data_IF_875523550518
#
_entry.id   IF_875523550518
#
_cell.length_a   1.000
_cell.length_b   1.000
_cell.length_c   1.000
_cell.angle_alpha   90.00
_cell.angle_beta   90.00
_cell.angle_gamma   90.00
#
_symmetry.space_group_name_H-M   'P 1'
#
loop_
_entity.id
_entity.type
_entity.pdbx_description
1 polymer ?
#
# COMPACT_ATOMS: atom_id res chain seq x y z
N UNK A 1 -21.88 -0.58 -75.21
CA UNK A 1 -20.77 -1.42 -74.64
C UNK A 1 -19.92 0.36 -73.51
N UNK A 2 -20.87 0.88 -72.17
CA UNK A 2 -19.83 1.48 -71.68
C UNK A 2 -20.64 1.88 -70.14
N UNK A 3 -21.99 0.77 -69.31
CA UNK A 3 -22.21 0.34 -68.63
C UNK A 3 -21.65 -0.08 -67.93
N UNK A 4 -20.51 -1.34 -67.94
CA UNK A 4 -20.06 -1.70 -66.72
C UNK A 4 -18.65 -1.62 -66.13
N UNK A 5 -18.40 -0.43 -66.36
CA UNK A 5 -17.38 0.21 -65.55
C UNK A 5 -17.61 0.79 -64.45
N UNK A 6 -18.82 1.81 -64.41
CA UNK A 6 -19.39 2.03 -62.94
C UNK A 6 -19.90 1.64 -61.78
N UNK A 7 -20.23 0.11 -62.03
CA UNK A 7 -20.91 -0.27 -61.10
C UNK A 7 -19.67 -1.55 -60.37
N UNK A 8 -18.64 -1.62 -60.60
CA UNK A 8 -16.96 -2.17 -59.94
C UNK A 8 -16.70 -0.77 -59.17
N UNK A 9 -16.59 -0.04 -59.54
CA UNK A 9 -16.04 0.99 -59.07
C UNK A 9 -16.90 1.45 -57.76
N UNK A 10 -18.13 1.36 -57.39
CA UNK A 10 -19.07 1.71 -56.45
C UNK A 10 -19.19 0.66 -55.60
N UNK A 11 -18.93 -0.68 -55.52
CA UNK A 11 -18.50 -2.02 -54.99
C UNK A 11 -17.47 -1.58 -54.31
N UNK A 12 -16.29 -1.76 -54.71
CA UNK A 12 -15.14 -1.91 -54.64
C UNK A 12 -14.68 -0.44 -53.34
N UNK A 13 -15.52 0.53 -53.84
CA UNK A 13 -15.38 1.82 -52.69
C UNK A 13 -16.03 0.94 -51.29
N UNK A 14 -17.20 1.22 -51.55
CA UNK A 14 -18.35 0.48 -50.28
C UNK A 14 -17.86 -0.28 -49.30
N UNK A 15 -17.07 -1.49 -50.08
CA UNK A 15 -16.55 -2.68 -49.03
C UNK A 15 -14.80 -2.15 -48.58
N UNK A 16 -14.38 -1.17 -48.98
CA UNK A 16 -13.19 -0.65 -48.67
C UNK A 16 -13.55 0.17 -47.13
N UNK A 17 -14.29 1.16 -47.57
CA UNK A 17 -14.92 1.66 -46.41
C UNK A 17 -15.48 1.32 -45.19
N UNK A 18 -16.23 -0.10 -45.43
CA UNK A 18 -16.87 -0.42 -44.38
C UNK A 18 -15.47 -1.36 -43.80
N UNK A 19 -14.43 -1.87 -43.91
CA UNK A 19 -13.28 -2.39 -43.74
C UNK A 19 -12.73 -1.69 -43.17
N UNK A 20 -12.25 -0.47 -43.29
CA UNK A 20 -11.61 0.67 -42.62
C UNK A 20 -12.38 1.52 -41.71
N UNK A 21 -14.11 1.65 -41.44
CA UNK A 21 -14.13 1.77 -40.39
C UNK A 21 -14.53 0.60 -39.38
N UNK A 22 -15.29 -0.38 -39.98
CA UNK A 22 -15.76 -1.38 -38.93
C UNK A 22 -13.81 -1.88 -37.79
N UNK A 23 -12.43 -1.47 -39.07
CA UNK A 23 -11.30 -2.30 -37.99
C UNK A 23 -10.87 -0.71 -36.87
N UNK A 24 -11.27 0.58 -37.48
CA UNK A 24 -10.90 1.42 -36.76
C UNK A 24 -11.52 1.81 -35.46
N UNK A 25 -13.09 1.84 -35.73
CA UNK A 25 -13.94 1.76 -34.45
C UNK A 25 -13.70 0.26 -33.62
N UNK A 26 -13.25 -0.24 -34.02
CA UNK A 26 -12.90 -1.78 -33.52
C UNK A 26 -11.77 -1.64 -32.29
N UNK A 27 -10.63 -0.97 -33.50
CA UNK A 27 -9.42 -0.72 -32.94
C UNK A 27 -9.72 0.47 -31.82
N UNK A 28 -10.27 1.40 -31.88
CA UNK A 28 -10.32 2.46 -31.23
C UNK A 28 -11.11 2.25 -29.87
N UNK A 29 -12.30 1.46 -30.01
CA UNK A 29 -12.81 0.75 -28.66
C UNK A 29 -12.06 -0.34 -27.80
N UNK A 30 -11.22 -1.06 -28.24
CA UNK A 30 -10.55 -1.98 -27.88
C UNK A 30 -9.46 -1.02 -27.11
N UNK A 31 -8.55 -0.05 -27.65
CA UNK A 31 -7.90 0.91 -27.30
C UNK A 31 -8.10 1.72 -25.84
N UNK A 32 -9.52 2.18 -26.31
CA UNK A 32 -10.04 3.21 -24.64
C UNK A 32 -10.75 2.68 -23.87
N UNK A 33 -11.29 0.90 -24.09
CA UNK A 33 -11.54 -0.21 -22.78
C UNK A 33 -10.04 -0.14 -22.19
N UNK A 34 -8.69 -0.47 -22.80
CA UNK A 34 -7.81 -0.74 -22.59
C UNK A 34 -7.10 0.45 -22.00
N UNK A 35 -7.34 1.64 -22.40
CA UNK A 35 -6.71 2.85 -21.79
C UNK A 35 -7.88 3.12 -20.59
N UNK A 36 -8.84 2.82 -20.74
CA UNK A 36 -9.63 3.13 -19.46
C UNK A 36 -9.71 1.81 -18.17
N UNK A 37 -9.18 0.87 -18.62
CA UNK A 37 -8.93 -0.60 -17.46
C UNK A 37 -7.35 0.37 -16.94
N UNK A 38 -6.76 0.35 -17.65
CA UNK A 38 -5.37 0.64 -17.22
C UNK A 38 -5.44 1.66 -16.63
N UNK A 39 -6.31 2.77 -16.97
CA UNK A 39 -5.78 4.23 -15.90
C UNK A 39 -6.58 3.87 -14.75
N UNK A 40 -7.87 3.00 -14.69
CA UNK A 40 -8.13 2.68 -13.61
C UNK A 40 -7.53 1.39 -12.49
N UNK A 41 -6.71 0.11 -13.65
CA UNK A 41 -5.76 0.14 -12.43
C UNK A 41 -4.86 0.75 -12.10
N UNK A 42 -4.25 2.09 -12.83
CA UNK A 42 -3.27 2.43 -12.50
C UNK A 42 -3.28 3.64 -11.19
N UNK A 43 -4.92 4.15 -11.34
CA UNK A 43 -5.29 5.00 -10.46
C UNK A 43 -5.54 4.28 -9.13
N UNK A 44 -6.32 3.00 -9.21
CA UNK A 44 -6.62 2.13 -7.82
C UNK A 44 -4.80 1.42 -7.50
N UNK A 45 -3.75 1.21 -7.95
CA UNK A 45 -1.71 1.22 -7.72
C UNK A 45 -1.21 2.04 -7.00
N UNK A 46 -1.87 3.72 -7.55
CA UNK A 46 -1.09 4.83 -6.75
C UNK A 46 -2.08 5.13 -5.31
N UNK A 47 -3.10 5.07 -5.47
CA UNK A 47 -4.06 5.01 -4.15
C UNK A 47 -3.46 4.24 -3.31
N UNK A 48 -3.25 2.60 -3.75
CA UNK A 48 -2.90 1.75 -2.99
C UNK A 48 -0.99 2.11 -2.52
N UNK A 49 -0.60 2.42 -3.57
CA UNK A 49 0.84 2.75 -2.79
C UNK A 49 0.68 4.08 -1.88
N UNK A 50 0.19 5.33 -1.97
CA UNK A 50 0.15 6.08 -1.15
C UNK A 50 -0.14 5.55 0.74
N UNK A 51 -1.42 4.30 0.19
CA UNK A 51 -1.44 4.13 1.66
C UNK A 51 -0.60 2.88 2.18
N UNK A 52 0.05 2.39 1.60
CA UNK A 52 1.20 1.68 1.78
C UNK A 52 2.64 2.36 2.48
N UNK A 53 2.41 3.51 1.83
CA UNK A 53 3.95 4.86 2.44
C UNK A 53 2.89 5.55 3.59
N UNK A 54 1.82 5.56 3.47
CA UNK A 54 0.94 6.21 4.83
C UNK A 54 1.45 5.07 5.85
N UNK A 55 1.14 3.30 5.86
CA UNK A 55 1.44 2.84 6.74
C UNK A 55 2.54 2.23 7.31
N UNK A 56 3.78 2.80 6.30
CA UNK A 56 5.26 2.69 6.54
C UNK A 56 5.34 3.83 7.47
N UNK A 57 5.07 5.23 7.19
CA UNK A 57 4.98 6.51 7.54
C UNK A 57 4.60 6.30 9.25
N UNK A 58 3.37 5.67 9.67
CA UNK A 58 2.67 5.43 11.11
C UNK A 58 3.60 4.50 11.93
N UNK A 59 4.28 3.07 11.16
CA UNK A 59 4.78 2.08 11.61
C UNK A 59 6.49 2.94 12.07
N UNK A 60 6.81 3.82 11.28
CA UNK A 60 8.02 4.82 11.84
C UNK A 60 8.11 5.42 12.76
N UNK A 61 6.79 6.26 12.67
CA UNK A 61 6.30 7.39 13.89
C UNK A 61 6.18 6.23 15.38
N UNK A 62 5.49 4.95 15.39
CA UNK A 62 5.12 4.20 16.13
C UNK A 62 6.46 3.60 16.84
N UNK A 63 7.84 3.52 15.87
CA UNK A 63 9.01 3.13 17.09
C UNK A 63 10.05 4.09 17.29
N UNK A 64 9.50 5.65 16.77
CA UNK A 64 10.29 6.57 17.11
C UNK A 64 9.62 6.34 18.67
N UNK A 65 8.22 6.92 18.67
CA UNK A 65 7.90 7.08 19.89
C UNK A 65 8.31 5.87 20.71
N UNK A 66 7.57 4.69 20.41
CA UNK A 66 8.33 3.64 21.65
C UNK A 66 10.24 3.94 21.98
N UNK A 67 11.23 4.00 21.27
CA UNK A 67 11.94 4.00 21.13
C UNK A 67 12.42 5.53 22.49
N UNK A 68 11.92 6.32 22.30
CA UNK A 68 12.09 7.69 22.67
C UNK A 68 11.38 7.24 24.50
N UNK A 69 10.21 6.40 25.02
CA UNK A 69 9.68 5.73 25.81
C UNK A 69 10.83 4.98 26.55
N UNK A 70 11.38 4.09 26.06
CA UNK A 70 12.22 3.12 26.27
C UNK A 70 13.68 3.81 26.58
N UNK A 71 13.79 4.79 25.97
CA UNK A 71 15.53 5.49 26.34
C UNK A 71 15.38 6.43 27.73
N UNK A 72 14.83 6.72 28.18
CA UNK A 72 14.70 7.46 29.90
C UNK A 72 13.75 6.40 30.67
N UNK A 73 14.13 6.46 31.77
CA UNK A 73 13.30 5.91 32.99
C UNK A 73 12.08 6.73 32.89
N UNK A 74 11.04 6.03 33.28
CA UNK A 74 9.49 6.51 33.59
C UNK A 74 9.13 7.60 34.37
N UNK A 75 10.13 7.77 35.43
CA UNK A 75 10.06 9.13 36.49
C UNK A 75 10.87 10.66 35.08
N UNK A 76 11.32 9.87 34.65
CA UNK A 76 12.11 11.73 33.85
C UNK A 76 11.32 11.71 32.50
N UNK A 77 10.15 10.63 32.70
CA UNK A 77 9.23 11.58 31.29
C UNK A 77 8.26 12.27 31.35
N UNK A 78 7.73 12.15 32.76
CA UNK A 78 6.64 12.76 34.01
C UNK A 78 4.99 12.96 32.71
N UNK A 79 4.91 14.84 32.63
CA UNK A 79 3.37 14.37 31.76
C UNK A 79 3.59 14.61 30.52
N UNK A 80 4.42 14.18 30.14
CA UNK A 80 4.94 14.09 28.80
C UNK A 80 5.00 12.51 28.51
N UNK A 81 5.34 11.52 29.32
CA UNK A 81 5.17 10.49 29.52
C UNK A 81 3.43 9.86 28.98
N UNK A 82 2.68 10.33 29.44
CA UNK A 82 1.19 10.35 29.45
C UNK A 82 1.04 10.70 27.77
N UNK A 83 1.32 11.56 27.45
CA UNK A 83 1.04 12.27 25.83
C UNK A 83 1.78 11.06 25.38
N UNK A 84 2.87 10.51 25.24
CA UNK A 84 3.39 9.49 24.27
C UNK A 84 2.90 8.13 24.51
N UNK A 85 2.61 7.21 25.66
CA UNK A 85 1.33 6.52 25.40
C UNK A 85 -0.11 6.28 25.14
N UNK A 86 -0.34 7.19 25.48
CA UNK A 86 -1.60 7.59 24.05
C UNK A 86 -1.73 7.82 22.68
N UNK A 87 -0.37 8.63 22.26
CA UNK A 87 0.17 8.56 21.48
C UNK A 87 0.37 7.18 20.40
N UNK A 88 1.40 6.23 21.40
CA UNK A 88 1.55 4.69 21.05
C UNK A 88 -0.04 3.83 20.73
N UNK A 89 -1.20 4.13 21.60
CA UNK A 89 -2.20 3.29 21.81
C UNK A 89 -2.55 3.48 20.40
N UNK A 90 -2.94 4.81 19.89
CA UNK A 90 -3.90 5.28 19.06
C UNK A 90 -2.86 4.93 17.48
N UNK A 91 -1.29 5.06 17.70
CA UNK A 91 -1.15 4.86 16.34
C UNK A 91 -1.32 3.39 16.45
N UNK A 92 -1.03 2.13 16.99
CA UNK A 92 -1.24 0.80 17.06
C UNK A 92 -2.69 0.81 16.72
N UNK A 93 -3.34 1.32 17.35
CA UNK A 93 -5.18 1.13 16.26
C UNK A 93 -5.25 1.37 14.76
N UNK A 94 -4.14 2.59 14.91
CA UNK A 94 -4.44 3.08 12.74
C UNK A 94 -3.46 2.29 12.37
N UNK A 95 -2.81 1.51 12.53
CA UNK A 95 -1.88 0.50 11.98
C UNK A 95 -2.48 -0.89 11.80
N UNK A 96 -3.55 -1.06 12.88
CA UNK A 96 -4.43 -2.22 12.65
C UNK A 96 -4.97 -1.76 11.39
N UNK A 97 -5.95 -0.75 11.63
CA UNK A 97 -7.04 -0.07 11.07
C UNK A 97 -6.83 -0.30 9.40
N UNK A 98 -5.43 0.13 9.18
CA UNK A 98 -4.40 0.15 7.73
C UNK A 98 -4.18 -0.88 7.29
N UNK A 99 -4.09 -2.01 8.02
CA UNK A 99 -3.53 -3.27 7.56
C UNK A 99 -5.18 -3.97 7.61
N UNK A 100 -6.24 -3.96 8.01
CA UNK A 100 -7.73 -4.11 8.04
C UNK A 100 -8.24 -4.02 6.43
N UNK A 101 -7.94 -2.79 6.24
CA UNK A 101 -8.01 -2.13 5.23
C UNK A 101 -7.44 -2.35 3.77
N UNK A 102 -6.39 -2.88 4.14
CA UNK A 102 -5.53 -3.28 2.78
C UNK A 102 -5.55 -4.34 2.51
N UNK A 103 -6.00 -5.70 3.28
CA UNK A 103 -6.73 -7.28 3.33
C UNK A 103 -7.97 -6.98 3.09
N UNK A 104 -8.30 -5.79 3.06
CA UNK A 104 -9.84 -6.18 2.54
C UNK A 104 -10.34 -5.67 1.33
N UNK A 105 -9.30 -4.15 0.79
CA UNK A 105 -9.74 -3.69 0.13
C UNK A 105 -9.14 -4.78 -1.80
N UNK A 106 -7.54 -5.20 -0.90
CA UNK A 106 -6.88 -5.74 -2.06
C UNK A 106 -6.58 -7.22 -1.91
N UNK A 107 -6.98 -8.05 -2.53
CA UNK A 107 -6.47 -9.45 -3.00
C UNK A 107 -5.75 -9.67 -3.01
N UNK A 108 -4.58 -9.05 -4.08
CA UNK A 108 -3.13 -8.71 -4.30
C UNK A 108 -2.21 -8.55 -2.81
N UNK A 109 -2.89 -8.09 -1.84
CA UNK A 109 -2.20 -7.44 -0.70
C UNK A 109 -2.12 -9.05 0.35
N UNK A 110 -1.61 -10.17 0.18
CA UNK A 110 -1.21 -11.61 0.79
C UNK A 110 -0.31 -11.45 1.65
N UNK A 111 -0.62 -10.06 2.57
CA UNK A 111 0.54 -9.71 3.31
C UNK A 111 0.54 -10.29 4.69
N UNK A 112 1.08 -11.35 5.01
CA UNK A 112 1.20 -12.71 6.45
C UNK A 112 2.24 -11.94 7.18
N UNK A 113 1.39 -10.72 7.87
CA UNK A 113 2.19 -9.94 8.57
C UNK A 113 2.14 -10.09 10.38
N UNK A 114 1.24 -10.76 10.93
CA UNK A 114 0.59 -10.71 11.99
C UNK A 114 1.57 -11.10 12.80
N UNK A 115 2.47 -11.95 12.99
CA UNK A 115 3.77 -12.49 13.87
C UNK A 115 4.62 -11.24 13.86
N UNK A 116 5.19 -10.89 13.09
CA UNK A 116 5.94 -9.69 12.65
C UNK A 116 5.68 -8.05 13.44
N UNK A 117 4.64 -8.23 13.29
CA UNK A 117 3.74 -6.56 14.10
C UNK A 117 3.36 -6.59 14.96
N UNK A 118 3.01 -8.64 15.85
CA UNK A 118 2.47 -8.75 16.94
C UNK A 118 3.53 -8.12 17.75
N UNK A 119 4.90 -9.01 17.16
CA UNK A 119 6.17 -8.63 17.65
C UNK A 119 6.67 -7.36 18.08
N UNK A 120 6.36 -6.10 16.86
CA UNK A 120 6.44 -4.97 16.44
C UNK A 120 6.07 -4.57 18.00
N UNK A 121 4.71 -4.45 18.02
CA UNK A 121 3.55 -4.29 19.35
C UNK A 121 4.13 -4.55 20.54
N UNK A 122 4.38 -5.67 21.16
CA UNK A 122 5.28 -6.54 22.28
C UNK A 122 6.62 -5.80 22.45
N UNK A 123 7.18 -5.16 21.51
CA UNK A 123 8.48 -4.87 21.23
C UNK A 123 8.14 -3.34 22.52
N UNK A 124 7.46 -2.95 21.45
CA UNK A 124 7.02 -0.79 22.39
C UNK A 124 5.93 -1.05 23.62
N UNK A 125 5.34 -2.21 23.76
CA UNK A 125 4.31 -1.92 24.46
C UNK A 125 3.91 -3.19 25.78
N UNK A 126 4.77 -4.12 25.36
CA UNK A 126 4.83 -5.32 26.40
C UNK A 126 5.65 -4.99 27.62
N UNK A 127 5.58 -6.10 28.28
CA UNK A 127 6.49 -6.49 29.57
C UNK A 127 6.33 -5.24 30.84
N UNK A 128 6.89 -4.48 30.93
CA UNK A 128 6.45 -3.27 32.31
C UNK A 128 6.30 -1.73 31.34
N UNK A 129 5.68 -1.59 30.46
CA UNK A 129 5.59 -0.96 29.78
C UNK A 129 4.55 0.16 30.42
N UNK A 130 3.27 -0.37 31.47
CA UNK A 130 2.55 0.43 32.43
C UNK A 130 3.06 0.96 33.75
N UNK A 131 4.41 0.10 33.68
CA UNK A 131 4.69 0.40 34.94
C UNK A 131 5.11 1.88 35.52
N UNK A 132 4.75 2.24 36.85
CA UNK A 132 5.48 3.27 37.18
C UNK A 132 6.91 3.39 37.30
N UNK A 133 7.70 2.51 38.08
CA UNK A 133 8.84 2.50 38.14
C UNK A 133 9.41 2.28 36.94
N UNK A 134 9.45 1.73 35.67
CA UNK A 134 10.28 1.41 34.47
C UNK A 134 11.12 1.99 34.32
N UNK A 135 12.41 1.23 34.09
CA UNK A 135 13.25 1.52 33.94
C UNK A 135 13.97 1.68 32.47
N UNK A 136 14.74 2.33 31.93
CA UNK A 136 15.36 2.56 30.24
C UNK A 136 16.00 0.90 29.92
N UNK A 137 15.93 0.57 28.79
CA UNK A 137 15.91 -0.21 28.47
C UNK A 137 16.48 -0.06 26.85
N UNK A 138 17.68 0.05 26.48
CA UNK A 138 18.62 0.55 25.54
C UNK A 138 18.37 -1.06 24.32
N UNK A 139 18.43 -2.53 25.20
CA UNK A 139 18.42 -3.60 24.31
C UNK A 139 16.66 -3.40 23.94
N UNK A 140 15.99 -3.21 24.62
CA UNK A 140 14.37 -3.03 24.01
C UNK A 140 14.68 -1.39 22.90
N UNK A 141 14.96 -0.64 22.92
CA UNK A 141 15.01 0.00 21.83
C UNK A 141 15.89 0.17 20.12
N UNK A 142 16.46 -0.79 20.62
CA UNK A 142 17.51 -1.65 19.45
C UNK A 142 16.74 -2.49 18.95
N UNK A 143 15.77 -3.42 19.12
CA UNK A 143 14.96 -4.19 19.46
C UNK A 143 13.77 -3.88 18.31
N UNK A 144 13.05 -2.59 18.67
CA UNK A 144 12.18 -1.91 18.35
C UNK A 144 11.83 -1.44 16.89
N UNK A 145 13.28 -0.31 16.67
CA UNK A 145 14.19 -0.30 15.49
C UNK A 145 14.58 -1.31 14.47
N UNK A 146 14.69 -2.52 15.15
CA UNK A 146 15.01 -3.37 14.10
C UNK A 146 13.99 -4.48 13.47
N UNK A 147 12.68 -4.54 14.68
CA UNK A 147 11.32 -4.97 13.88
C UNK A 147 10.89 -3.70 12.75
N UNK A 148 10.97 -2.77 13.75
CA UNK A 148 10.05 -1.70 12.57
C UNK A 148 10.68 -1.56 11.28
N UNK A 149 12.16 -1.75 11.15
CA UNK A 149 12.80 -1.69 9.90
C UNK A 149 12.25 -3.20 9.09
N UNK A 150 12.95 -3.95 9.61
CA UNK A 150 12.29 -5.31 9.21
C UNK A 150 10.68 -5.07 8.87
N UNK A 151 9.73 -5.34 9.16
CA UNK A 151 8.53 -4.89 8.56
C UNK A 151 8.23 -3.87 7.68
N UNK A 152 8.80 -2.63 7.62
CA UNK A 152 8.77 -2.39 6.73
C UNK A 152 9.53 -2.07 5.06
N UNK A 153 11.01 -3.17 5.45
CA UNK A 153 11.10 -3.99 4.23
C UNK A 153 10.50 -4.52 3.84
N UNK A 154 9.70 -5.68 4.85
CA UNK A 154 8.52 -6.60 3.88
C UNK A 154 7.64 -6.17 3.34
N UNK A 155 6.71 -5.24 4.14
CA UNK A 155 5.61 -4.55 3.11
C UNK A 155 6.31 -3.94 2.03
N UNK A 156 7.49 -3.33 1.95
CA UNK A 156 7.85 -2.74 0.68
C UNK A 156 8.05 -3.68 -0.44
N UNK A 157 8.56 -4.85 -0.01
CA UNK A 157 9.05 -6.36 -0.85
C UNK A 157 7.58 -6.78 -1.47
N UNK A 158 6.25 -6.94 -0.62
CA UNK A 158 5.00 -7.57 -0.97
C UNK A 158 4.92 -7.10 -2.17
N UNK A 159 4.54 -5.27 -1.82
CA UNK A 159 4.58 -4.48 -2.82
C UNK A 159 4.95 -5.01 -4.36
N UNK A 160 6.26 -5.20 -4.05
CA UNK A 160 7.08 -4.94 -5.62
C UNK A 160 7.13 -6.42 -6.01
N UNK A 161 6.54 -7.36 -5.49
CA UNK A 161 5.90 -8.87 -5.86
C UNK A 161 4.48 -8.90 -6.52
N UNK A 162 3.76 -7.78 -6.22
CA UNK A 162 2.65 -7.38 -6.95
C UNK A 162 2.67 -6.78 -8.41
N UNK A 163 3.43 -5.66 -7.92
CA UNK A 163 3.44 -4.41 -9.56
C UNK A 163 4.32 -5.77 -10.21
N UNK A 164 5.07 -6.77 -10.22
CA UNK A 164 5.77 -7.76 -11.29
C UNK A 164 5.12 -8.53 -11.74
N UNK A 165 3.86 -9.05 -10.89
CA UNK A 165 2.83 -9.91 -11.38
C UNK A 165 2.10 -9.75 -12.26
N UNK A 166 1.60 -8.44 -12.27
CA UNK A 166 0.78 -7.80 -13.14
C UNK A 166 1.55 -7.12 -14.40
N UNK A 167 2.73 -7.40 -14.74
CA UNK A 167 3.24 -7.29 -16.49
C UNK A 167 3.96 -8.67 -16.90
#
# INVERSE_FOLDING_TARGET
MWEDKAFLGSVLTSLVLTSLVGGALGGALIMALTNTVLSRIGLRSGDLTARIDDLCRDIERYADIGVHVWSMPTADLGVEGIRLRSALYGLQRRIEMWLDLLDRESWLFRFDAGDDLIALFEAVTGGDFPEANRAADPARCQDIQRRAAGLIVAIRRSRRSLLHGLF
#
